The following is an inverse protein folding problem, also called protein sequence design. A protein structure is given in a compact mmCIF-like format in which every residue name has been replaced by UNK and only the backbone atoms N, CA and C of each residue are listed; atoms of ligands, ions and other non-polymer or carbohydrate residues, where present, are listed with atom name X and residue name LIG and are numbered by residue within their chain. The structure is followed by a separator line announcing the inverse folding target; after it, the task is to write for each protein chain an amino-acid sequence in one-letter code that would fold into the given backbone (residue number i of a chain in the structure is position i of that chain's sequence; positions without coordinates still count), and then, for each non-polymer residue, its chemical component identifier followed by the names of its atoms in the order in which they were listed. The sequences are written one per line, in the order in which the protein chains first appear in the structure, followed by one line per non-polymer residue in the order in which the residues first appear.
data_IF_840612590499
#
_entry.id   IF_840612590499
#
_cell.length_a   1.000
_cell.length_b   1.000
_cell.length_c   1.000
_cell.angle_alpha   90.00
_cell.angle_beta   90.00
_cell.angle_gamma   90.00
#
_symmetry.space_group_name_H-M   'P 1'
#
loop_
_entity.id
_entity.type
_entity.pdbx_description
1 polymer ?
#
# COMPACT_ATOMS: atom_id res chain seq x y z
N UNK A 1 4.28 -6.44 -11.76
CA UNK A 1 5.27 -6.58 -10.19
C UNK A 1 5.55 -7.89 -10.40
N UNK A 2 6.82 -8.10 -9.54
CA UNK A 2 7.23 -9.44 -9.36
C UNK A 2 6.56 -10.48 -8.66
N UNK A 3 6.02 -11.53 -9.99
CA UNK A 3 4.89 -12.58 -9.09
C UNK A 3 6.00 -13.34 -8.35
N UNK A 4 5.22 -13.53 -6.63
CA UNK A 4 5.49 -14.48 -5.48
C UNK A 4 5.41 -15.67 -6.71
N UNK A 5 6.61 -16.76 -6.88
CA UNK A 5 6.23 -18.02 -7.14
C UNK A 5 5.09 -18.51 -6.55
N UNK A 6 4.69 -19.41 -7.47
CA UNK A 6 3.96 -20.96 -6.75
C UNK A 6 4.39 -21.48 -5.30
N UNK A 7 5.77 -21.93 -5.47
CA UNK A 7 6.34 -22.54 -4.09
C UNK A 7 6.23 -21.57 -2.93
N UNK A 8 6.30 -20.67 -2.99
CA UNK A 8 6.84 -19.07 -2.05
C UNK A 8 5.24 -18.89 -1.68
N UNK A 9 3.91 -18.91 -3.14
CA UNK A 9 2.67 -18.60 -2.45
C UNK A 9 2.32 -19.73 -1.37
N UNK A 10 2.28 -20.69 -1.71
CA UNK A 10 2.14 -22.08 -1.03
C UNK A 10 2.58 -21.95 0.42
N UNK A 11 4.72 -21.66 0.62
CA UNK A 11 4.60 -21.35 1.63
C UNK A 11 4.57 -20.56 2.75
N UNK A 12 3.78 -19.32 2.01
CA UNK A 12 3.91 -18.54 3.25
C UNK A 12 1.83 -19.13 3.37
N UNK A 13 1.08 -19.54 2.60
CA UNK A 13 0.06 -20.29 2.91
C UNK A 13 0.26 -20.52 4.20
N UNK A 14 0.80 -21.40 4.27
CA UNK A 14 1.03 -22.97 5.26
C UNK A 14 1.93 -22.31 6.69
N UNK A 15 2.25 -21.05 6.44
CA UNK A 15 3.26 -20.29 7.61
C UNK A 15 2.87 -19.03 7.99
N UNK A 16 2.08 -18.30 8.04
CA UNK A 16 1.41 -16.80 7.81
C UNK A 16 2.42 -16.26 8.99
N UNK A 17 2.98 -17.04 10.34
CA UNK A 17 4.00 -16.11 10.96
C UNK A 17 5.25 -15.98 10.59
N UNK A 18 5.84 -17.06 9.85
CA UNK A 18 7.06 -16.99 9.03
C UNK A 18 7.21 -15.59 8.15
N UNK A 19 6.20 -15.53 7.42
CA UNK A 19 5.45 -14.42 6.16
C UNK A 19 5.76 -12.85 7.15
N UNK A 20 5.09 -12.72 8.44
CA UNK A 20 4.91 -11.42 9.01
C UNK A 20 6.69 -11.68 8.99
N UNK A 21 7.43 -12.53 10.08
CA UNK A 21 9.09 -12.22 10.26
C UNK A 21 9.67 -11.81 8.56
N UNK A 22 9.16 -12.42 7.25
CA UNK A 22 9.87 -12.26 6.50
C UNK A 22 9.41 -10.46 5.75
N UNK A 23 8.43 -10.58 5.72
CA UNK A 23 7.94 -9.02 5.50
C UNK A 23 8.74 -8.09 6.23
N UNK A 24 8.90 -7.88 7.57
CA UNK A 24 9.96 -7.28 9.11
C UNK A 24 11.00 -7.02 7.97
N UNK A 25 11.68 -8.52 7.79
CA UNK A 25 13.16 -8.55 7.35
C UNK A 25 13.41 -7.56 6.12
N UNK A 26 12.47 -7.47 5.09
CA UNK A 26 12.51 -6.90 3.53
C UNK A 26 12.29 -5.76 3.78
N UNK A 27 11.45 -4.73 4.84
CA UNK A 27 10.70 -4.21 4.97
C UNK A 27 12.77 -3.63 5.98
N UNK A 28 12.92 -3.78 6.52
CA UNK A 28 14.35 -3.18 7.49
C UNK A 28 15.23 -3.08 6.39
N UNK A 29 15.75 -4.48 5.34
CA UNK A 29 16.57 -4.63 4.70
C UNK A 29 16.29 -3.08 3.33
N UNK A 30 15.74 -2.92 3.42
CA UNK A 30 14.93 -2.32 1.91
C UNK A 30 15.08 -0.83 2.69
N UNK A 31 14.78 -0.60 3.92
CA UNK A 31 15.25 0.32 4.51
C UNK A 31 16.90 1.31 4.79
N UNK A 32 17.57 0.22 4.62
CA UNK A 32 19.01 0.42 4.91
C UNK A 32 19.47 0.40 3.28
N UNK A 33 19.00 -0.33 2.01
CA UNK A 33 19.59 0.12 1.12
C UNK A 33 19.28 1.19 0.56
N UNK A 34 17.87 1.94 0.72
CA UNK A 34 17.55 2.78 0.59
C UNK A 34 18.65 4.11 1.17
N UNK A 35 18.34 4.21 2.60
CA UNK A 35 19.45 4.76 3.67
C UNK A 35 20.99 5.24 2.88
N UNK A 36 21.33 4.05 1.77
CA UNK A 36 22.32 4.14 1.13
C UNK A 36 22.47 4.31 -0.18
N UNK A 37 21.14 4.53 -0.28
CA UNK A 37 21.22 5.22 -1.84
C UNK A 37 20.97 3.99 -2.97
N UNK A 38 21.28 2.66 -2.49
CA UNK A 38 21.25 1.82 -3.35
C UNK A 38 19.22 1.30 -3.45
N UNK A 39 18.87 2.60 -4.56
CA UNK A 39 17.18 2.24 -4.35
C UNK A 39 16.81 1.06 -5.18
N UNK A 40 17.71 0.56 -6.09
CA UNK A 40 17.44 -0.70 -6.80
C UNK A 40 16.87 -1.75 -5.83
N UNK A 41 17.97 -2.10 -4.75
CA UNK A 41 18.07 -3.16 -3.79
C UNK A 41 16.90 -2.74 -3.17
N UNK A 42 16.76 -1.09 -2.64
CA UNK A 42 15.70 -0.74 -1.68
C UNK A 42 14.59 -1.50 -2.69
N UNK A 43 14.19 -1.12 -3.96
CA UNK A 43 12.73 -1.34 -5.00
C UNK A 43 12.49 -2.72 -4.94
N UNK A 44 13.80 -3.60 -5.03
CA UNK A 44 13.50 -5.29 -4.79
C UNK A 44 12.91 -5.53 -3.21
N UNK A 45 13.57 -5.05 -2.53
CA UNK A 45 13.23 -5.54 -1.11
C UNK A 45 11.85 -5.28 -0.87
N UNK A 46 11.22 -3.68 -0.91
CA UNK A 46 9.47 -3.37 -0.56
C UNK A 46 9.09 -3.81 -2.00
N UNK A 47 9.18 -4.23 -3.24
CA UNK A 47 8.23 -5.15 -3.64
C UNK A 47 8.00 -6.07 -3.70
N UNK A 48 9.06 -7.27 -2.69
CA UNK A 48 8.83 -8.40 -1.90
C UNK A 48 7.95 -8.00 -0.87
N UNK A 49 7.59 -7.48 -0.05
CA UNK A 49 6.96 -6.67 1.40
C UNK A 49 5.93 -6.80 0.72
N UNK A 50 5.42 -5.63 -0.02
CA UNK A 50 4.39 -5.27 -0.62
C UNK A 50 3.75 -6.50 -1.46
N UNK A 51 4.26 -7.35 -1.91
CA UNK A 51 3.98 -8.81 -2.39
C UNK A 51 3.25 -9.99 -1.58
N UNK A 52 4.27 -9.75 -0.64
CA UNK A 52 3.79 -10.91 0.57
C UNK A 52 2.72 -10.40 1.39
N UNK A 53 2.84 -9.03 1.87
CA UNK A 53 1.49 -8.27 2.41
C UNK A 53 0.07 -8.57 1.55
N UNK A 54 0.17 -8.37 0.62
CA UNK A 54 -0.68 -8.42 -1.02
C UNK A 54 -1.43 -9.66 -0.20
N UNK A 55 -0.83 -11.16 -0.17
CA UNK A 55 -1.06 -12.18 -0.33
C UNK A 55 -1.72 -12.74 1.26
N UNK A 56 -1.17 -12.13 1.48
CA UNK A 56 -1.48 -12.29 3.14
C UNK A 56 -2.91 -11.53 3.47
N UNK A 57 -3.39 -10.31 2.92
CA UNK A 57 -4.49 -10.27 2.49
C UNK A 57 -5.39 -11.31 1.83
N UNK A 58 -5.02 -11.42 0.76
CA UNK A 58 -5.86 -12.55 0.02
C UNK A 58 -5.97 -13.66 0.53
N UNK A 59 -5.35 -14.18 1.18
CA UNK A 59 -5.62 -15.59 2.01
C UNK A 59 -6.23 -15.72 3.04
N UNK A 60 -6.49 -14.46 3.74
CA UNK A 60 -6.60 -14.05 5.05
C UNK A 60 -7.03 -12.78 4.44
N UNK A 61 -8.18 -12.60 4.18
CA UNK A 61 -9.20 -11.83 3.96
C UNK A 61 -9.59 -10.70 5.28
N UNK A 62 -8.97 -9.49 5.33
CA UNK A 62 -9.16 -8.90 6.58
C UNK A 62 -10.07 -8.78 7.73
N UNK A 63 -10.03 -9.55 8.28
CA UNK A 63 -11.31 -9.75 9.16
C UNK A 63 -11.16 -11.03 10.57
N UNK A 64 -11.03 -10.69 11.17
CA UNK A 64 -10.75 -10.53 12.78
C UNK A 64 -9.59 -10.17 13.74
N UNK A 65 -8.59 -10.57 14.01
CA UNK A 65 -7.34 -9.51 14.50
C UNK A 65 -6.29 -9.35 13.46
N UNK A 66 -6.57 -9.66 12.63
CA UNK A 66 -5.21 -10.27 11.33
C UNK A 66 -5.19 -8.70 10.45
N UNK A 67 -4.53 -7.73 10.93
CA UNK A 67 -4.55 -6.06 10.35
C UNK A 67 -3.51 -6.62 9.46
N UNK A 68 -2.83 -7.00 8.31
CA UNK A 68 -1.98 -6.79 7.50
C UNK A 68 -1.76 -5.25 6.36
N UNK A 69 -2.98 -4.41 6.48
CA UNK A 69 -2.64 -3.84 6.16
C UNK A 69 -1.90 -2.33 6.49
N UNK A 70 -1.70 -2.21 7.02
CA UNK A 70 -0.39 -1.19 7.47
C UNK A 70 0.80 -1.59 6.96
N UNK A 71 1.20 -2.87 6.72
CA UNK A 71 2.26 -3.13 5.94
C UNK A 71 2.49 -3.50 4.52
N UNK A 72 1.14 -3.43 3.97
CA UNK A 72 0.91 -2.86 2.37
C UNK A 72 0.86 -1.48 2.46
N UNK A 73 0.63 -0.55 3.09
CA UNK A 73 0.45 0.71 3.06
C UNK A 73 2.12 0.77 3.52
N UNK A 74 2.60 0.78 4.28
CA UNK A 74 4.12 1.18 4.30
C UNK A 74 4.99 0.52 3.42
N UNK A 75 4.62 -1.19 3.13
CA UNK A 75 6.06 -1.43 1.99
C UNK A 75 5.41 -0.40 0.66
N UNK A 76 4.06 0.23 0.45
CA UNK A 76 4.22 0.61 -0.95
C UNK A 76 4.34 2.11 -0.88
N UNK A 77 4.27 2.82 -0.09
CA UNK A 77 4.80 4.07 0.13
C UNK A 77 6.58 4.33 0.43
N UNK A 78 7.25 3.29 0.83
CA UNK A 78 8.55 2.57 0.86
C UNK A 78 8.94 2.49 -0.57
N UNK A 79 8.47 1.62 -1.15
CA UNK A 79 8.53 1.33 -2.56
C UNK A 79 8.40 2.44 -4.04
N UNK A 80 7.07 3.46 -3.49
CA UNK A 80 6.92 4.50 -4.22
C UNK A 80 8.24 5.78 -4.02
N UNK A 81 8.79 5.63 -3.13
CA UNK A 81 9.93 6.71 -2.82
C UNK A 81 10.93 5.95 -3.29
N UNK A 82 11.04 4.53 -3.19
CA UNK A 82 12.93 4.61 -3.79
C UNK A 82 12.58 4.46 -5.67
N UNK A 83 11.12 4.18 -5.95
CA UNK A 83 11.05 4.55 -7.83
C UNK A 83 11.17 6.30 -7.84
N UNK A 84 10.72 6.59 -7.01
CA UNK A 84 10.82 8.45 -7.24
C UNK A 84 12.56 8.71 -7.34
N UNK A 85 13.60 8.19 -6.25
CA UNK A 85 14.64 8.26 -6.25
C UNK A 85 15.59 8.05 -7.60
N UNK A 86 15.23 7.18 -8.12
CA UNK A 86 15.49 6.35 -9.43
C UNK A 86 15.00 7.22 -10.37
N UNK A 87 14.36 8.24 -10.08
CA UNK A 87 13.74 9.17 -11.09
C UNK A 87 12.80 8.05 -12.03
N UNK A 88 11.81 7.17 -11.38
CA UNK A 88 10.66 6.24 -11.93
C UNK A 88 9.50 6.81 -11.92
N UNK A 89 9.20 8.03 -12.01
CA UNK A 89 8.26 8.54 -11.42
C UNK A 89 6.63 8.16 -12.12
N UNK A 90 6.68 7.33 -13.07
CA UNK A 90 5.45 6.35 -13.54
C UNK A 90 5.02 5.19 -12.83
N UNK A 91 6.14 4.69 -12.29
CA UNK A 91 6.34 3.37 -11.65
C UNK A 91 5.77 3.86 -10.19
N UNK A 92 6.29 4.58 -9.14
CA UNK A 92 6.11 5.49 -8.25
C UNK A 92 4.92 5.43 -7.87
N UNK A 93 4.05 6.44 -9.33
CA UNK A 93 2.60 6.54 -8.80
C UNK A 93 1.70 5.57 -9.28
N UNK A 94 2.27 4.69 -9.82
CA UNK A 94 1.52 3.58 -10.26
C UNK A 94 1.07 2.83 -8.66
N UNK A 95 2.18 2.44 -8.04
CA UNK A 95 2.22 1.94 -6.96
C UNK A 95 1.52 2.67 -5.84
N UNK A 96 1.35 4.14 -6.08
CA UNK A 96 0.42 4.87 -4.69
C UNK A 96 -1.30 4.73 -5.64
N UNK A 97 -1.31 4.71 -6.36
CA UNK A 97 -2.76 4.73 -7.32
C UNK A 97 -3.08 3.40 -6.93
N UNK A 98 -2.27 2.65 -6.64
CA UNK A 98 -2.60 1.10 -6.22
C UNK A 98 -3.49 0.72 -5.28
N UNK A 99 -2.22 1.42 -4.27
CA UNK A 99 -2.85 1.60 -2.49
C UNK A 99 -3.72 2.44 -2.30
N UNK A 100 -3.81 3.46 -3.19
CA UNK A 100 -4.95 4.69 -2.59
C UNK A 100 -6.23 3.63 -3.16
N UNK A 101 -6.44 3.41 -4.92
CA UNK A 101 -7.94 2.61 -4.87
C UNK A 101 -8.39 1.74 -4.02
N UNK A 102 -7.04 1.04 -3.77
CA UNK A 102 -7.68 -0.15 -2.72
C UNK A 102 -7.60 0.24 -0.99
N UNK A 103 -7.42 1.59 -0.63
CA UNK A 103 -8.23 2.41 0.55
C UNK A 103 -9.48 2.90 0.01
N UNK A 104 -9.72 3.42 -0.66
CA UNK A 104 -11.07 3.66 -0.89
C UNK A 104 -11.98 2.08 -0.99
N UNK A 105 -11.90 1.29 -1.81
CA UNK A 105 -12.57 0.26 -1.58
C UNK A 105 -12.62 0.16 -0.15
N UNK A 106 -11.71 -0.04 0.74
CA UNK A 106 -11.66 -0.68 1.92
C UNK A 106 -12.72 0.08 2.94
N UNK A 107 -12.58 1.55 2.32
CA UNK A 107 -13.52 2.51 3.35
C UNK A 107 -14.50 2.15 3.30
N UNK A 108 -15.30 2.17 1.71
CA UNK A 108 -16.54 1.69 1.36
C UNK A 108 -17.07 0.21 1.59
N UNK A 109 -16.64 -0.59 2.16
CA UNK A 109 -17.21 -2.21 1.54
C UNK A 109 -17.36 -2.15 3.14
N UNK A 110 -19.22 -2.25 3.50
CA UNK A 110 -20.02 -2.43 4.91
C UNK A 110 -19.77 -3.68 5.33
N UNK A 111 -18.70 -5.03 4.29
CA UNK A 111 -18.91 -6.26 4.75
C UNK A 111 -17.29 -6.17 5.50
N UNK A 112 -16.23 -4.98 5.37
CA UNK A 112 -15.10 -5.06 6.38
C UNK A 112 -15.67 -4.53 7.24
N UNK A 113 -14.63 -5.26 8.76
CA UNK A 113 -14.44 -5.02 10.05
C UNK A 113 -14.16 -3.19 10.45
N UNK A 114 -15.06 -2.66 10.98
CA UNK A 114 -15.36 -1.39 11.13
C UNK A 114 -13.89 -0.58 11.45
N UNK A 115 -13.17 -1.64 12.56
CA UNK A 115 -11.37 -1.52 12.06
C UNK A 115 -10.32 -0.88 11.37
N UNK A 116 -10.88 -1.82 10.21
CA UNK A 116 -10.12 -1.85 9.22
C UNK A 116 -10.28 -0.59 8.50
N UNK A 117 -11.72 -0.71 8.24
CA UNK A 117 -12.36 0.23 7.57
C UNK A 117 -11.40 2.17 8.50
N UNK A 118 -11.71 1.92 9.57
CA UNK A 118 -11.15 3.18 9.98
C UNK A 118 -9.36 2.98 9.80
N UNK A 119 -9.02 2.24 10.27
CA UNK A 119 -7.52 2.54 9.56
C UNK A 119 -7.00 2.41 8.14
N UNK A 120 -8.03 2.40 7.10
CA UNK A 120 -7.97 2.81 5.71
C UNK A 120 -8.26 3.81 5.84
N UNK A 121 -9.33 4.65 6.23
CA UNK A 121 -9.48 5.81 6.59
C UNK A 121 -8.39 6.93 6.98
N UNK A 122 -7.59 6.34 8.08
CA UNK A 122 -6.79 7.32 8.41
C UNK A 122 -5.57 7.35 7.46
N UNK A 123 -5.68 6.32 6.71
CA UNK A 123 -4.45 6.33 5.75
C UNK A 123 -4.37 7.23 4.08
N UNK A 124 -6.16 7.39 3.99
CA UNK A 124 -6.47 8.00 3.22
C UNK A 124 -5.24 9.25 2.53
N UNK A 125 -5.50 10.20 3.57
CA UNK A 125 -4.41 11.57 3.87
C UNK A 125 -3.18 11.10 3.43
N UNK A 126 -2.45 10.02 4.08
CA UNK A 126 -0.83 9.91 3.40
C UNK A 126 -1.10 9.57 1.77
N UNK A 127 -2.01 8.54 1.83
CA UNK A 127 -1.94 8.32 0.56
C UNK A 127 -2.22 9.43 -0.63
N UNK A 128 -3.10 10.15 -0.59
CA UNK A 128 -3.50 11.53 -1.50
C UNK A 128 -2.57 12.08 -1.67
N UNK A 129 -2.01 13.06 -0.39
CA UNK A 129 -1.04 13.71 -0.30
C UNK A 129 0.76 12.64 -1.36
N UNK A 130 1.02 11.89 -0.98
CA UNK A 130 1.80 11.14 -1.98
C UNK A 130 1.89 11.01 -3.39
N UNK A 131 -0.12 10.92 -3.91
CA UNK A 131 -0.49 11.04 -5.38
C UNK A 131 -0.31 11.99 -6.07
N UNK A 132 -0.98 12.77 -5.34
CA UNK A 132 -0.84 13.97 -5.51
C UNK A 132 0.35 15.36 -5.66
N UNK A 133 1.26 14.87 -5.22
CA UNK A 133 2.72 15.20 -5.65
C UNK A 133 3.75 14.59 -6.95
N UNK A 134 3.00 13.49 -6.65
CA UNK A 134 2.91 12.60 -8.21
C UNK A 134 3.08 13.69 -9.44
N UNK A 135 1.91 13.66 -9.14
CA UNK A 135 0.71 14.10 -10.49
C UNK A 135 1.22 15.87 -10.55
N UNK A 136 1.82 15.84 -9.80
CA UNK A 136 2.20 17.59 -9.56
C UNK A 136 3.60 17.50 -10.33
N UNK A 137 4.55 16.51 -9.84
CA UNK A 137 5.46 16.37 -10.32
C UNK A 137 5.23 15.96 -11.76
N UNK A 138 5.11 15.78 -12.19
CA UNK A 138 4.92 15.58 -13.83
C UNK A 138 3.84 15.80 -14.23
N UNK A 139 3.19 17.40 -13.75
CA UNK A 139 2.07 17.84 -14.69
C UNK A 139 1.12 17.62 -14.94
N UNK A 140 0.45 16.42 -14.17
CA UNK A 140 -0.79 16.14 -14.48
C UNK A 140 -1.95 16.55 -13.43
N UNK A 141 -2.19 17.76 -13.54
CA UNK A 141 -3.05 18.69 -13.20
C UNK A 141 -4.74 17.97 -13.31
N UNK A 142 -5.40 17.67 -14.50
CA UNK A 142 -6.43 17.53 -13.99
C UNK A 142 -6.51 15.92 -13.15
N UNK A 143 -5.93 14.86 -13.48
CA UNK A 143 -5.45 13.99 -12.70
C UNK A 143 -5.39 14.15 -10.86
N UNK A 144 -4.51 15.25 -10.78
CA UNK A 144 -4.85 15.78 -9.53
C UNK A 144 -6.09 16.23 -9.20
N UNK A 145 -6.80 17.00 -9.40
CA UNK A 145 -7.93 17.57 -8.89
C UNK A 145 -9.06 16.36 -9.21
N UNK A 146 -8.95 15.36 -10.15
CA UNK A 146 -9.71 14.27 -10.02
C UNK A 146 -9.15 13.67 -8.70
N UNK A 147 -8.45 12.83 -8.24
CA UNK A 147 -8.02 12.47 -7.23
C UNK A 147 -8.83 13.14 -5.99
N UNK A 148 -8.19 13.88 -5.53
CA UNK A 148 -8.74 14.92 -4.82
C UNK A 148 -10.22 14.60 -4.53
N UNK A 149 -10.74 14.74 -5.55
CA UNK A 149 -12.18 15.21 -5.88
C UNK A 149 -13.01 13.74 -4.96
N UNK A 150 -12.07 12.63 -6.15
CA UNK A 150 -12.98 10.85 -5.44
C UNK A 150 -12.34 10.82 -3.91
N UNK A 151 -11.11 11.49 -3.45
CA UNK A 151 -11.04 11.17 -2.17
C UNK A 151 -11.82 11.46 -0.91
N UNK A 152 -12.20 13.07 -1.30
CA UNK A 152 -12.96 13.70 -0.35
C UNK A 152 -14.44 12.68 -0.55
N UNK A 153 -15.29 12.20 -1.37
CA UNK A 153 -16.76 12.01 -1.65
C UNK A 153 -16.22 10.72 -0.63
N UNK A 154 -15.01 10.13 -0.75
CA UNK A 154 -14.73 8.27 -0.40
C UNK A 154 -15.17 8.71 1.18
N UNK A 155 -14.09 9.79 1.66
CA UNK A 155 -13.82 10.23 3.25
C UNK A 155 -15.32 10.28 3.68
N UNK A 156 -16.10 11.34 3.33
CA UNK A 156 -17.03 11.64 3.73
C UNK A 156 -18.11 10.75 3.65
N UNK A 157 -18.26 9.97 2.57
CA UNK A 157 -19.41 8.70 3.11
C UNK A 157 -18.46 7.66 3.86
N UNK A 158 -17.72 7.29 3.63
CA UNK A 158 -17.07 6.59 5.04
C UNK A 158 -17.13 6.72 6.43
N UNK A 159 -16.62 7.81 6.38
CA UNK A 159 -17.23 8.59 8.04
C UNK A 159 -18.71 8.55 8.23
N UNK A 160 -19.78 9.40 7.32
CA UNK A 160 -21.08 8.73 7.53
C UNK A 160 -21.34 7.38 7.92
N UNK A 161 -20.56 6.57 7.32
CA UNK A 161 -21.10 5.18 7.71
C UNK A 161 -20.51 4.59 8.76
N UNK A 162 -19.56 5.06 9.64
CA UNK A 162 -18.70 4.74 10.90
C UNK A 162 -19.13 5.56 12.11
N UNK A 163 -19.74 6.29 11.95
CA UNK A 163 -20.60 7.49 12.96
C UNK A 163 -21.62 7.25 13.35
N UNK A 164 -22.79 6.16 12.64
CA UNK A 164 -24.11 5.80 12.92
C UNK A 164 -24.08 4.35 12.76
#
# INVERSE_FOLDING_TARGET
MPTLCPEHRQQIARSPEKALSLIQQCMHTGKLYHNNRDFTQACHHFSQALGISQLLIDLRPLQGNHNYLPLKIAASHNLSASFSALGKLTQARHVLEELHASLIQLCLAPSISRGIRVTALGALDNSLFSITSLLGLEGKVDQLYKVISETDQAAELAAAQLLH
#
